data_IF_439273275123
#
_entry.id   IF_439273275123
#
_cell.length_a   1.000
_cell.length_b   1.000
_cell.length_c   1.000
_cell.angle_alpha   90.00
_cell.angle_beta   90.00
_cell.angle_gamma   90.00
#
_symmetry.space_group_name_H-M   'P 1'
#
loop_
_entity.id
_entity.type
_entity.pdbx_description
1 polymer ?
#
# COMPACT_ATOMS: atom_id res chain seq x y z
N UNK A 1 -48.42 -53.28 60.21
CA UNK A 1 -48.67 -52.56 59.23
C UNK A 1 -47.77 -51.15 59.25
N UNK A 2 -47.11 -50.88 58.31
CA UNK A 2 -46.46 -50.27 57.47
C UNK A 2 -47.12 -48.92 57.02
N UNK A 3 -46.01 -47.78 56.74
CA UNK A 3 -46.01 -46.75 55.92
C UNK A 3 -45.22 -46.58 55.33
N UNK A 4 -44.86 -46.45 54.43
CA UNK A 4 -43.90 -45.89 53.70
C UNK A 4 -44.42 -44.78 53.17
N UNK A 5 -43.12 -43.67 53.37
CA UNK A 5 -43.20 -42.36 53.06
C UNK A 5 -42.10 -42.48 51.56
N UNK A 6 -42.95 -42.23 50.63
CA UNK A 6 -41.67 -41.36 49.45
C UNK A 6 -41.19 -40.41 49.30
N UNK A 7 -40.12 -39.74 49.48
CA UNK A 7 -39.83 -38.45 49.02
C UNK A 7 -39.22 -38.48 47.52
N UNK A 8 -39.87 -37.84 46.75
CA UNK A 8 -39.03 -37.50 45.44
C UNK A 8 -38.35 -36.63 45.70
N UNK A 9 -36.70 -36.58 45.40
CA UNK A 9 -36.44 -35.93 45.16
C UNK A 9 -36.53 -35.05 43.86
N UNK A 10 -36.65 -33.77 44.01
CA UNK A 10 -36.99 -32.64 42.56
C UNK A 10 -35.57 -31.97 42.41
N UNK A 11 -35.02 -32.34 41.23
CA UNK A 11 -33.50 -31.71 40.83
C UNK A 11 -33.88 -30.52 40.76
N UNK A 12 -33.07 -29.59 40.65
CA UNK A 12 -32.99 -28.35 40.37
C UNK A 12 -32.60 -28.18 39.14
N UNK A 13 -33.28 -28.25 37.95
CA UNK A 13 -32.69 -28.11 36.43
C UNK A 13 -31.89 -26.83 36.58
N UNK A 14 -30.22 -26.77 36.42
CA UNK A 14 -29.56 -25.64 36.99
C UNK A 14 -29.58 -24.81 35.21
N UNK A 15 -30.72 -24.03 35.25
CA UNK A 15 -30.61 -22.83 34.28
C UNK A 15 -29.15 -22.86 33.62
N UNK A 16 -28.19 -23.13 32.55
CA UNK A 16 -27.49 -22.66 31.75
C UNK A 16 -27.57 -21.13 31.76
N UNK A 17 -26.64 -19.86 32.16
CA UNK A 17 -26.99 -18.68 31.48
C UNK A 17 -26.56 -18.73 30.05
N UNK A 18 -27.12 -19.01 28.63
CA UNK A 18 -26.16 -18.59 28.23
C UNK A 18 -25.25 -17.84 28.03
N UNK A 19 -23.75 -17.72 27.95
CA UNK A 19 -22.69 -17.08 27.65
C UNK A 19 -22.86 -16.69 26.70
N UNK A 20 -23.19 -14.97 26.64
CA UNK A 20 -23.00 -14.07 25.61
C UNK A 20 -21.78 -13.74 25.53
N UNK A 21 -21.46 -14.58 24.35
CA UNK A 21 -19.99 -14.31 24.22
C UNK A 21 -19.75 -12.75 23.88
N UNK A 22 -19.82 -12.49 24.38
CA UNK A 22 -18.73 -11.14 23.84
C UNK A 22 -17.92 -10.36 24.42
N UNK A 23 -17.18 -11.89 22.98
CA UNK A 23 -15.51 -11.91 23.01
C UNK A 23 -14.47 -10.51 22.99
N UNK A 24 -13.72 -10.28 24.36
CA UNK A 24 -13.67 -9.26 24.16
C UNK A 24 -12.09 -9.56 23.26
N UNK A 25 -11.41 -8.66 22.52
CA UNK A 25 -10.69 -9.02 22.02
C UNK A 25 -9.09 -9.71 22.35
N UNK A 26 -8.67 -10.31 21.80
CA UNK A 26 -7.31 -10.96 22.62
C UNK A 26 -6.52 -10.15 21.80
N UNK A 27 -5.07 -10.21 22.85
CA UNK A 27 -4.27 -9.44 22.20
C UNK A 27 -3.59 -9.99 21.15
N UNK A 28 -3.66 -11.35 20.30
CA UNK A 28 -3.52 -11.53 18.94
C UNK A 28 -4.44 -11.23 18.05
N UNK A 29 -5.73 -10.88 18.46
CA UNK A 29 -6.49 -10.35 17.33
C UNK A 29 -6.78 -8.72 17.14
N UNK A 30 -5.99 -8.06 18.63
CA UNK A 30 -5.79 -6.75 18.19
C UNK A 30 -4.58 -6.47 17.07
N UNK A 31 -3.11 -7.46 17.43
CA UNK A 31 -2.22 -7.41 16.68
C UNK A 31 -2.66 -7.59 15.35
N UNK A 32 -3.67 -8.54 14.63
CA UNK A 32 -3.79 -8.49 13.59
C UNK A 32 -4.54 -7.95 13.07
N UNK A 33 -5.85 -7.17 13.79
CA UNK A 33 -6.35 -5.90 13.36
C UNK A 33 -4.81 -4.44 12.65
N UNK A 34 -3.96 -4.75 13.81
CA UNK A 34 -3.00 -3.53 13.72
C UNK A 34 -2.33 -3.94 12.63
N UNK A 35 -1.86 -4.78 11.90
CA UNK A 35 -0.55 -6.26 11.05
C UNK A 35 -2.24 -5.28 9.77
N UNK A 36 -3.02 -5.72 9.60
CA UNK A 36 -4.08 -5.39 8.55
C UNK A 36 -4.09 -3.59 8.23
N UNK A 37 -4.49 -2.78 9.52
CA UNK A 37 -4.19 -1.34 9.20
C UNK A 37 -2.79 -1.08 8.97
N UNK A 38 -1.54 -1.60 9.28
CA UNK A 38 -0.37 -1.50 8.49
C UNK A 38 -0.25 -1.39 7.04
N UNK A 39 -0.88 -2.68 6.60
CA UNK A 39 -0.86 -3.35 5.23
C UNK A 39 -2.13 -2.32 4.53
N UNK A 40 -2.65 -1.78 4.93
CA UNK A 40 -3.90 -0.89 4.04
C UNK A 40 -3.20 0.52 3.92
N UNK A 41 -2.49 1.24 4.80
CA UNK A 41 -1.97 2.36 4.77
C UNK A 41 -0.74 2.24 3.91
N UNK A 42 -0.05 1.48 4.04
CA UNK A 42 1.40 0.73 2.95
C UNK A 42 0.49 0.83 1.67
N UNK A 43 -0.59 0.44 1.50
CA UNK A 43 -1.10 0.11 -0.03
C UNK A 43 -1.56 1.48 -0.62
N UNK A 44 -2.70 2.33 0.20
CA UNK A 44 -2.47 3.38 0.59
C UNK A 44 -1.36 4.86 -0.46
N UNK A 45 -0.04 4.43 0.83
CA UNK A 45 0.98 5.01 0.26
C UNK A 45 1.42 4.92 -1.13
N UNK A 46 1.55 3.40 -1.81
CA UNK A 46 1.75 3.23 -2.45
C UNK A 46 0.95 3.69 -3.86
N UNK A 47 -0.35 3.98 -3.61
CA UNK A 47 -1.31 4.61 -4.70
C UNK A 47 -0.80 6.19 -5.04
N UNK A 48 -0.86 6.39 -3.57
CA UNK A 48 -0.37 8.08 -3.37
C UNK A 48 0.65 8.39 -3.96
N UNK A 49 2.03 7.78 -4.28
CA UNK A 49 3.00 7.54 -4.93
C UNK A 49 3.08 7.54 -6.65
N UNK A 50 2.81 6.57 -6.57
CA UNK A 50 1.39 6.23 -7.94
C UNK A 50 1.18 7.37 -8.88
N UNK A 51 0.39 8.01 -8.28
CA UNK A 51 -0.45 9.46 -8.54
C UNK A 51 0.57 10.44 -8.82
N UNK A 52 0.88 10.79 -8.14
CA UNK A 52 2.15 11.68 -7.86
C UNK A 52 2.85 11.54 -9.44
N UNK A 53 3.93 10.35 -9.10
CA UNK A 53 4.43 10.26 -9.83
C UNK A 53 3.69 10.06 -12.01
N UNK A 54 2.66 9.27 -11.98
CA UNK A 54 1.98 9.88 -13.22
C UNK A 54 1.96 11.50 -13.42
N UNK A 55 1.58 12.03 -12.59
CA UNK A 55 1.45 13.86 -12.57
C UNK A 55 2.22 14.64 -12.91
N UNK A 56 3.76 13.79 -12.55
CA UNK A 56 4.84 14.66 -13.23
C UNK A 56 5.24 13.98 -14.27
N UNK A 57 4.95 13.26 -14.26
CA UNK A 57 4.79 12.40 -15.79
C UNK A 57 4.17 13.31 -16.87
N UNK A 58 2.82 13.52 -16.74
CA UNK A 58 2.17 14.10 -17.48
C UNK A 58 2.63 15.58 -17.59
N UNK A 59 2.83 16.57 -16.52
CA UNK A 59 3.17 17.27 -16.42
C UNK A 59 4.86 17.31 -17.45
N UNK A 60 5.69 17.06 -17.21
CA UNK A 60 6.62 16.62 -18.58
C UNK A 60 6.15 16.67 -19.66
N UNK A 61 5.27 15.92 -20.17
CA UNK A 61 4.62 15.69 -21.59
C UNK A 61 4.37 17.21 -21.66
N UNK A 62 3.24 17.76 -20.66
CA UNK A 62 2.71 19.01 -21.42
C UNK A 62 3.30 19.86 -21.67
N UNK A 63 5.10 19.97 -21.04
CA UNK A 63 6.18 20.76 -21.43
C UNK A 63 6.91 20.32 -22.42
N UNK A 64 6.98 19.50 -22.50
CA UNK A 64 7.46 18.73 -24.19
C UNK A 64 6.66 19.39 -25.06
N UNK A 65 5.12 19.27 -24.89
CA UNK A 65 4.54 19.16 -25.86
C UNK A 65 4.18 20.96 -26.14
N UNK A 66 4.60 21.52 -24.84
CA UNK A 66 5.00 23.45 -25.78
C UNK A 66 5.88 23.84 -26.46
N UNK A 67 6.78 22.99 -26.59
CA UNK A 67 7.90 23.55 -27.57
C UNK A 67 7.75 22.81 -28.86
N UNK A 68 8.04 23.87 -30.01
CA UNK A 68 7.89 23.86 -31.21
C UNK A 68 8.00 22.18 -31.86
N UNK A 69 7.42 21.47 -32.99
CA UNK A 69 8.00 20.29 -33.36
C UNK A 69 9.25 19.96 -33.82
N UNK A 70 9.70 21.08 -34.43
CA UNK A 70 11.52 20.94 -34.87
C UNK A 70 12.12 21.13 -33.64
N UNK A 71 11.81 21.63 -32.85
CA UNK A 71 12.76 21.17 -31.32
C UNK A 71 12.36 20.04 -30.88
N UNK A 72 11.52 18.99 -31.05
CA UNK A 72 11.49 17.53 -30.39
C UNK A 72 11.83 16.56 -30.47
N UNK A 73 12.78 16.40 -29.46
CA UNK A 73 14.11 15.55 -30.15
C UNK A 73 14.46 14.76 -28.12
N UNK A 74 14.86 13.69 -28.40
CA UNK A 74 15.18 12.60 -27.17
C UNK A 74 16.18 13.51 -26.10
N UNK A 75 17.01 14.72 -26.55
CA UNK A 75 17.62 15.45 -25.59
C UNK A 75 17.01 16.69 -24.61
N UNK A 76 15.70 16.79 -25.19
CA UNK A 76 14.80 18.32 -25.08
C UNK A 76 13.80 17.17 -23.79
N UNK A 77 13.47 15.48 -24.32
CA UNK A 77 12.54 14.48 -23.20
C UNK A 77 13.78 14.71 -21.94
N UNK A 78 14.84 14.16 -21.87
CA UNK A 78 15.72 13.92 -20.88
C UNK A 78 16.29 15.14 -19.76
N UNK A 79 16.20 16.48 -20.66
CA UNK A 79 16.43 17.43 -20.06
C UNK A 79 14.97 17.91 -18.96
N UNK A 80 14.07 17.89 -19.67
CA UNK A 80 12.63 18.45 -19.04
C UNK A 80 12.40 16.83 -17.65
N UNK A 81 13.05 16.07 -18.05
CA UNK A 81 13.04 14.81 -17.01
C UNK A 81 13.80 14.86 -15.92
N UNK A 82 14.83 15.87 -16.17
CA UNK A 82 16.26 15.87 -15.45
C UNK A 82 15.83 17.51 -14.87
N UNK A 83 15.20 18.10 -15.12
CA UNK A 83 14.26 19.23 -14.56
C UNK A 83 13.28 19.20 -13.08
N UNK A 84 12.44 17.93 -13.56
CA UNK A 84 11.72 17.18 -12.78
C UNK A 84 12.57 16.48 -11.70
N UNK A 85 13.52 16.21 -11.84
CA UNK A 85 14.24 15.07 -10.74
C UNK A 85 14.33 15.56 -9.11
N UNK A 86 14.57 16.82 -9.00
CA UNK A 86 14.76 17.02 -7.70
C UNK A 86 13.02 16.75 -6.91
N UNK A 87 11.97 17.29 -7.60
CA UNK A 87 10.35 16.67 -7.13
C UNK A 87 10.40 15.24 -7.13
N UNK A 88 10.79 14.80 -7.85
CA UNK A 88 11.00 12.96 -7.84
C UNK A 88 11.41 12.70 -6.42
N UNK A 89 12.98 12.99 -6.71
CA UNK A 89 13.40 12.22 -5.48
C UNK A 89 13.01 12.58 -3.80
N UNK A 90 12.07 14.56 -3.93
CA UNK A 90 11.52 14.73 -2.54
C UNK A 90 10.23 13.43 -2.24
N UNK A 91 9.68 13.76 -3.57
CA UNK A 91 8.48 12.40 -3.56
C UNK A 91 8.69 11.03 -3.29
N UNK A 92 9.72 10.52 -3.61
CA UNK A 92 10.39 8.98 -3.01
C UNK A 92 10.41 9.06 -1.66
N UNK A 93 11.59 10.11 -1.31
CA UNK A 93 11.74 10.39 -0.08
C UNK A 93 10.82 10.37 0.98
N UNK A 94 10.16 11.11 0.80
CA UNK A 94 9.19 11.28 1.60
C UNK A 94 7.94 10.15 1.67
N UNK A 95 8.07 9.33 0.71
CA UNK A 95 7.06 7.99 0.50
C UNK A 95 7.89 7.07 1.62
N UNK A 96 9.28 7.30 1.06
CA UNK A 96 10.63 6.00 1.70
C UNK A 96 10.29 6.25 3.12
N UNK A 97 10.51 7.26 3.87
CA UNK A 97 9.82 7.95 5.11
C UNK A 97 8.82 7.46 6.16
N UNK A 98 7.59 8.05 4.89
CA UNK A 98 6.02 7.30 5.54
C UNK A 98 6.27 5.81 5.77
N UNK A 99 6.55 4.90 4.93
CA UNK A 99 6.73 3.77 4.44
C UNK A 99 7.68 2.71 5.63
N UNK A 100 8.87 3.93 6.09
CA UNK A 100 9.92 3.20 7.14
C UNK A 100 8.82 3.28 8.31
N UNK A 101 8.64 3.98 8.91
CA UNK A 101 7.87 4.53 9.56
C UNK A 101 6.63 3.26 10.33
N UNK A 102 5.71 3.02 9.02
CA UNK A 102 4.57 1.87 8.43
C UNK A 102 5.22 0.75 9.41
N UNK A 103 6.57 0.50 8.76
CA UNK A 103 7.13 -1.12 8.53
C UNK A 103 7.62 -1.29 10.29
N UNK A 104 8.27 -0.10 10.95
CA UNK A 104 9.15 -0.17 11.89
C UNK A 104 7.81 -0.32 13.21
N UNK A 105 6.86 -0.08 12.91
CA UNK A 105 5.91 -0.31 13.61
C UNK A 105 5.09 -1.60 13.62
N UNK A 106 5.36 -2.22 12.36
CA UNK A 106 5.05 -3.37 11.86
C UNK A 106 5.49 -4.63 12.24
N UNK A 107 6.75 -4.05 12.55
CA UNK A 107 7.83 -4.88 13.31
C UNK A 107 7.78 -5.25 14.64
N UNK A 108 7.65 -3.89 15.26
CA UNK A 108 7.27 -3.98 16.92
C UNK A 108 6.04 -4.76 17.23
N UNK A 109 4.89 -4.24 16.38
CA UNK A 109 3.77 -5.36 16.69
C UNK A 109 3.68 -6.54 16.70
N UNK A 110 4.77 -6.94 15.13
CA UNK A 110 4.94 -8.73 15.26
C UNK A 110 6.07 -9.13 16.24
N UNK A 111 7.00 -8.24 16.73
CA UNK A 111 7.89 -8.68 18.16
C UNK A 111 7.24 -8.89 19.49
N UNK A 112 6.42 -7.79 19.76
CA UNK A 112 5.45 -7.90 21.42
C UNK A 112 4.76 -8.75 20.92
N UNK A 113 4.53 -9.52 19.73
CA UNK A 113 3.19 -10.61 19.86
C UNK A 113 3.79 -11.78 19.69
N UNK A 114 5.05 -12.00 19.88
CA UNK A 114 5.62 -12.87 19.38
C UNK A 114 5.87 -13.72 18.04
N UNK A 115 5.79 -12.76 17.06
CA UNK A 115 5.21 -13.07 15.88
C UNK A 115 6.75 -13.19 15.13
N UNK A 116 7.27 -14.13 14.23
CA UNK A 116 7.83 -14.01 12.92
C UNK A 116 8.08 -12.33 12.31
N UNK A 117 9.11 -12.18 11.83
CA UNK A 117 8.92 -11.13 11.05
C UNK A 117 8.43 -11.36 9.41
N UNK A 118 8.45 -12.47 8.97
CA UNK A 118 8.04 -12.30 7.47
C UNK A 118 6.96 -11.97 7.05
N UNK A 119 6.49 -11.07 7.59
CA UNK A 119 5.42 -10.44 7.14
C UNK A 119 5.75 -8.99 6.56
N UNK A 120 6.03 -8.63 7.83
CA UNK A 120 7.13 -7.23 7.29
C UNK A 120 8.32 -7.12 6.07
N UNK A 121 9.19 -8.51 6.41
CA UNK A 121 10.02 -8.92 5.07
C UNK A 121 9.52 -8.62 4.13
N UNK A 122 8.33 -9.37 3.88
CA UNK A 122 7.44 -9.27 2.74
C UNK A 122 6.99 -8.16 2.00
N UNK A 123 6.71 -7.28 3.26
CA UNK A 123 5.71 -6.03 2.70
C UNK A 123 7.27 -4.72 2.29
N UNK A 124 8.63 -5.18 2.47
CA UNK A 124 9.54 -4.10 2.08
C UNK A 124 10.04 -4.67 1.13
N UNK A 125 10.09 -6.29 0.61
CA UNK A 125 10.22 -6.86 -0.65
C UNK A 125 9.00 -6.32 -1.62
N UNK A 126 7.97 -6.42 -1.24
CA UNK A 126 7.10 -5.99 -2.21
C UNK A 126 7.01 -4.27 -2.62
N UNK A 127 7.38 -3.44 -1.50
CA UNK A 127 7.23 -2.07 -1.62
C UNK A 127 8.61 -1.77 -2.69
N UNK A 128 9.88 -2.36 -1.87
CA UNK A 128 11.22 -2.05 -3.14
C UNK A 128 10.58 -2.76 -4.16
N UNK A 129 10.42 -3.80 -4.85
CA UNK A 129 9.72 -3.95 -6.00
C UNK A 129 8.84 -3.29 -6.83
N UNK A 130 7.92 -2.71 -6.35
CA UNK A 130 6.86 -1.89 -6.90
C UNK A 130 7.76 -0.09 -7.11
N UNK A 131 8.48 -0.26 -6.28
CA UNK A 131 9.88 1.02 -6.72
C UNK A 131 10.62 0.79 -8.15
N UNK A 132 10.97 -0.10 -8.06
CA UNK A 132 11.50 -0.50 -9.16
C UNK A 132 10.48 -1.19 -10.44
N UNK A 133 9.59 -1.25 -10.26
CA UNK A 133 8.30 -1.11 -11.59
C UNK A 133 8.16 0.18 -11.66
N UNK A 134 8.14 1.00 -11.09
CA UNK A 134 7.36 2.71 -11.15
C UNK A 134 8.62 3.31 -12.37
N UNK A 135 9.91 3.02 -11.58
CA UNK A 135 11.04 3.71 -12.03
C UNK A 135 11.06 2.84 -13.69
N UNK A 136 10.90 1.65 -13.32
CA UNK A 136 11.40 1.19 -15.23
C UNK A 136 10.42 1.55 -16.05
N UNK A 137 9.19 1.73 -15.98
CA UNK A 137 7.68 2.00 -16.41
C UNK A 137 8.03 3.81 -17.32
N UNK A 138 8.51 4.57 -15.79
CA UNK A 138 9.03 6.06 -16.55
C UNK A 138 9.78 6.13 -17.44
N UNK A 139 11.34 4.84 -17.49
CA UNK A 139 12.31 5.04 -17.99
C UNK A 139 11.70 4.56 -19.88
N UNK A 140 10.77 3.86 -19.80
CA UNK A 140 10.20 3.31 -20.58
C UNK A 140 9.24 4.25 -21.18
N UNK A 141 8.76 5.01 -20.71
CA UNK A 141 7.96 5.90 -21.16
C UNK A 141 8.86 7.16 -21.45
N UNK A 142 9.52 7.56 -21.27
CA UNK A 142 10.28 8.43 -21.59
C UNK A 142 11.61 7.83 -22.94
N UNK A 143 11.40 6.39 -23.28
CA UNK A 143 12.82 6.18 -23.90
C UNK A 143 11.38 5.45 -25.15
N UNK A 144 10.78 5.25 -25.11
CA UNK A 144 9.49 5.18 -26.21
C UNK A 144 8.91 5.95 -26.84
N UNK A 145 8.76 6.97 -25.96
CA UNK A 145 8.77 8.27 -26.78
C UNK A 145 9.25 9.26 -28.05
N UNK A 146 10.41 8.65 -27.76
CA UNK A 146 11.67 9.67 -28.15
C UNK A 146 12.08 8.42 -29.01
N UNK A 147 11.74 7.38 -29.76
CA UNK A 147 11.75 6.59 -31.20
C UNK A 147 11.00 6.85 -31.79
N UNK A 148 9.67 8.08 -31.69
CA UNK A 148 8.28 7.56 -32.53
C UNK A 148 7.54 7.10 -33.23
N UNK A 149 7.27 6.16 -31.70
CA UNK A 149 6.25 4.81 -32.02
C UNK A 149 5.22 5.49 -31.10
N UNK A 150 4.77 6.38 -30.98
CA UNK A 150 3.80 7.15 -30.45
C UNK A 150 2.90 6.71 -29.22
N UNK A 151 3.77 5.70 -28.32
CA UNK A 151 3.20 4.84 -27.47
C UNK A 151 2.89 5.79 -25.86
N UNK A 152 4.07 7.30 -26.10
CA UNK A 152 3.99 7.90 -25.19
C UNK A 152 2.94 8.83 -24.96
N UNK A 153 2.20 9.24 -26.16
CA UNK A 153 1.23 10.04 -26.10
C UNK A 153 -0.03 9.27 -25.51
N UNK A 154 -0.24 8.00 -25.99
CA UNK A 154 -1.28 6.62 -25.74
C UNK A 154 -0.78 6.27 -24.41
N UNK A 155 0.24 6.57 -23.98
CA UNK A 155 0.68 6.25 -22.06
C UNK A 155 -0.01 7.22 -21.45
N UNK A 156 0.09 8.48 -21.93
CA UNK A 156 -0.04 9.80 -20.85
C UNK A 156 -1.76 9.67 -21.42
N UNK A 157 -2.29 9.73 -22.01
CA UNK A 157 -4.05 9.32 -22.31
C UNK A 157 -4.41 8.44 -21.52
N UNK A 158 -3.69 7.21 -21.19
CA UNK A 158 -4.87 6.06 -20.78
C UNK A 158 -4.54 6.30 -19.02
N UNK A 159 -3.14 7.01 -18.44
CA UNK A 159 -3.11 7.36 -17.37
C UNK A 159 -3.07 8.80 -16.74
N UNK A 160 -3.52 9.68 -17.02
CA UNK A 160 -3.95 10.89 -17.13
C UNK A 160 -4.74 11.24 -16.25
N UNK A 161 -6.32 10.00 -16.12
CA UNK A 161 -7.02 10.20 -15.04
C UNK A 161 -6.69 9.78 -13.74
N UNK A 162 -5.14 8.83 -13.57
CA UNK A 162 -4.60 8.41 -12.56
C UNK A 162 -3.68 8.72 -11.79
N UNK A 163 -3.53 9.99 -12.41
CA UNK A 163 -2.54 11.22 -11.66
C UNK A 163 -3.06 12.03 -10.52
#
# INVERSE_FOLDING_TARGET
ASSTGQTAAQEPTASHPAASSSSAPTPQNECDAQLAQYLLQMEKLQKKFQSQLYSVICDAYDEYMEYPAEKHSLGLKISIVVSKGGKLTSMQSACDKEFNALLSEMRTCLRENGRDQSLADNAQKAYESAKASMVKELKNVVYNTAVGNGSGASWIQSHRNMA
#
